data_IF_503998730978
#
_entry.id   IF_503998730978
#
_cell.length_a   1.000
_cell.length_b   1.000
_cell.length_c   1.000
_cell.angle_alpha   90.00
_cell.angle_beta   90.00
_cell.angle_gamma   90.00
#
_symmetry.space_group_name_H-M   'P 1'
#
loop_
_entity.id
_entity.type
_entity.pdbx_description
1 polymer ?
#
# COMPACT_ATOMS: atom_id res chain seq x y z
N UNK A 1 -4.99 23.24 -8.93
CA UNK A 1 -5.43 23.59 -9.78
C UNK A 1 -4.21 24.16 -10.78
N UNK A 2 -4.12 23.34 -11.93
CA UNK A 2 -3.17 23.18 -13.29
C UNK A 2 -2.11 24.66 -12.83
N UNK A 3 -0.99 24.88 -13.26
CA UNK A 3 -0.55 26.41 -13.17
C UNK A 3 -0.18 27.31 -12.06
N UNK A 4 -1.73 27.19 -11.25
CA UNK A 4 -1.99 28.08 -10.11
C UNK A 4 -1.57 27.38 -9.07
N UNK A 5 -1.33 26.33 -8.61
CA UNK A 5 -1.34 25.96 -7.17
C UNK A 5 -2.23 25.80 -6.15
N UNK A 6 -3.17 26.27 -6.39
CA UNK A 6 -4.38 26.62 -6.08
C UNK A 6 -5.34 25.01 -5.88
N UNK A 7 -5.11 24.87 -4.12
CA UNK A 7 -6.06 23.53 -3.74
C UNK A 7 -6.89 23.94 -4.39
N UNK A 8 -7.68 22.32 -4.77
CA UNK A 8 -8.71 21.91 -5.59
C UNK A 8 -9.16 20.68 -4.81
N UNK A 9 -11.07 21.15 -4.38
CA UNK A 9 -11.79 20.40 -3.52
C UNK A 9 -13.02 19.93 -4.68
N UNK A 10 -13.95 19.17 -3.75
CA UNK A 10 -15.25 18.95 -4.75
C UNK A 10 -15.89 18.48 -2.95
N UNK A 11 -17.22 19.42 -3.76
CA UNK A 11 -18.09 18.77 -2.37
C UNK A 11 -18.84 17.32 -2.22
N UNK A 12 -20.06 17.07 -1.48
CA UNK A 12 -20.12 15.84 -1.39
C UNK A 12 -20.61 15.27 -2.43
N UNK A 13 -21.19 16.22 -3.28
CA UNK A 13 -22.01 16.29 -4.74
C UNK A 13 -21.24 16.20 -5.79
N UNK A 14 -20.13 16.30 -5.58
CA UNK A 14 -18.67 16.20 -6.40
C UNK A 14 -18.84 17.47 -7.24
N UNK A 15 -19.43 18.40 -7.23
CA UNK A 15 -19.78 19.63 -7.96
C UNK A 15 -17.82 20.40 -7.52
N UNK A 16 -17.08 20.87 -8.39
CA UNK A 16 -15.12 21.45 -8.22
C UNK A 16 -15.65 22.50 -7.14
N UNK A 17 -15.40 22.96 -6.41
CA UNK A 17 -14.78 23.80 -5.07
C UNK A 17 -13.47 24.46 -5.09
N UNK A 18 -13.23 25.84 -4.28
CA UNK A 18 -12.08 26.09 -3.53
C UNK A 18 -12.16 26.43 -2.40
N UNK A 19 -13.22 26.02 -1.64
CA UNK A 19 -13.70 25.60 -0.31
C UNK A 19 -13.69 24.17 0.54
N UNK A 20 -13.28 23.76 1.71
CA UNK A 20 -13.00 22.66 2.67
C UNK A 20 -13.95 22.27 3.28
N UNK A 21 -15.10 23.26 3.34
CA UNK A 21 -16.53 22.69 4.54
C UNK A 21 -17.19 21.66 4.22
N UNK A 22 -17.37 21.54 2.61
CA UNK A 22 -18.31 20.62 2.98
C UNK A 22 -17.34 18.74 1.61
N UNK A 23 -16.76 18.49 2.06
CA UNK A 23 -15.65 17.34 1.56
C UNK A 23 -16.23 16.22 1.39
N UNK A 24 -16.28 15.26 0.75
CA UNK A 24 -16.62 13.43 0.43
C UNK A 24 -16.05 13.23 1.85
N UNK A 25 -16.10 11.97 2.26
CA UNK A 25 -15.77 11.58 3.89
C UNK A 25 -14.68 10.25 3.18
N UNK A 26 -14.81 9.80 1.90
CA UNK A 26 -14.53 8.69 1.32
C UNK A 26 -12.69 8.72 0.55
N UNK A 27 -12.24 10.06 1.19
CA UNK A 27 -11.39 10.76 -0.17
C UNK A 27 -10.44 11.87 0.70
N UNK A 28 -8.94 11.74 1.10
CA UNK A 28 -8.40 12.22 1.86
C UNK A 28 -7.81 14.02 1.12
N UNK A 29 -8.55 14.74 0.92
CA UNK A 29 -8.17 15.98 0.53
C UNK A 29 -7.30 16.86 1.17
N UNK A 30 -7.07 17.05 2.53
CA UNK A 30 -5.80 17.66 3.52
C UNK A 30 -5.68 16.55 4.27
N UNK A 31 -4.29 16.21 3.64
CA UNK A 31 -3.60 15.77 5.02
C UNK A 31 -2.51 16.21 4.97
N UNK A 32 -1.36 15.59 6.33
CA UNK A 32 -0.37 15.84 6.56
C UNK A 32 1.03 15.86 5.27
N UNK A 33 1.43 17.23 5.36
CA UNK A 33 2.06 17.27 4.40
C UNK A 33 3.32 16.35 4.49
N UNK A 34 4.50 15.74 4.22
CA UNK A 34 6.09 15.44 5.04
C UNK A 34 7.11 16.39 3.85
N UNK A 35 6.78 17.13 3.21
CA UNK A 35 7.84 17.85 2.09
C UNK A 35 8.97 17.85 2.89
N UNK A 36 8.61 19.20 4.17
CA UNK A 36 9.34 19.64 4.86
C UNK A 36 10.24 18.20 5.48
N UNK A 37 9.34 17.58 6.12
CA UNK A 37 10.98 16.38 6.76
C UNK A 37 11.53 16.09 5.25
N UNK A 38 11.00 15.36 4.06
CA UNK A 38 11.92 15.20 2.81
C UNK A 38 12.52 16.23 2.27
N UNK A 39 12.52 17.63 2.52
CA UNK A 39 13.37 18.37 2.29
C UNK A 39 14.52 18.42 2.95
N UNK A 40 14.42 18.68 3.96
CA UNK A 40 15.67 18.23 5.20
C UNK A 40 16.60 17.23 5.25
N UNK A 41 15.99 16.08 5.14
CA UNK A 41 16.41 14.69 4.57
C UNK A 41 17.38 15.14 3.60
N UNK A 42 16.71 15.41 2.20
CA UNK A 42 17.28 15.94 1.03
C UNK A 42 18.38 17.02 1.22
N UNK A 43 18.62 17.40 1.90
CA UNK A 43 19.57 18.99 1.99
C UNK A 43 20.84 18.51 2.66
N UNK A 44 20.41 17.37 3.91
CA UNK A 44 21.20 16.82 4.51
C UNK A 44 22.19 15.22 3.31
N UNK A 45 21.47 15.18 2.93
CA UNK A 45 21.82 13.50 2.44
C UNK A 45 22.98 14.10 0.66
N UNK A 46 22.57 15.41 0.26
CA UNK A 46 23.51 16.60 -0.64
C UNK A 46 24.81 16.77 0.06
N UNK A 47 24.81 17.57 1.58
CA UNK A 47 26.32 17.53 2.35
C UNK A 47 26.60 16.42 3.30
N UNK A 48 26.44 15.40 2.50
CA UNK A 48 27.07 14.26 3.14
C UNK A 48 28.20 13.29 2.27
N UNK A 49 29.28 13.32 3.01
CA UNK A 49 30.46 12.83 1.93
C UNK A 49 30.21 11.11 1.32
N UNK A 50 30.74 11.43 0.61
CA UNK A 50 30.33 9.81 -0.59
C UNK A 50 30.46 8.70 -0.18
N UNK A 51 31.39 8.88 1.45
CA UNK A 51 31.85 7.06 2.05
C UNK A 51 30.81 7.40 3.38
N UNK A 52 30.55 8.23 3.58
CA UNK A 52 29.24 8.71 4.17
C UNK A 52 28.21 7.68 3.54
N UNK A 53 27.65 8.61 2.72
CA UNK A 53 26.67 7.54 1.64
C UNK A 53 26.71 6.54 1.74
N UNK A 54 27.60 5.88 1.27
CA UNK A 54 28.16 3.96 1.01
C UNK A 54 27.58 3.93 2.00
N UNK A 55 28.20 3.92 3.09
CA UNK A 55 28.11 3.47 4.63
C UNK A 55 26.68 3.68 5.22
N UNK A 56 25.23 4.61 4.26
CA UNK A 56 23.94 4.24 4.88
C UNK A 56 23.55 2.98 4.43
N UNK A 57 23.29 2.08 5.57
CA UNK A 57 22.63 0.78 5.31
C UNK A 57 21.22 1.36 5.42
N UNK A 58 20.43 1.54 4.41
CA UNK A 58 19.17 1.05 4.20
C UNK A 58 18.45 -0.09 4.98
N UNK A 59 17.42 -0.05 6.08
CA UNK A 59 17.26 -1.53 6.82
C UNK A 59 16.40 -2.09 5.68
N UNK A 60 17.00 -3.16 5.25
CA UNK A 60 16.40 -4.62 4.39
C UNK A 60 16.23 -5.24 5.17
N UNK A 61 14.66 -5.41 5.03
CA UNK A 61 14.27 -6.43 6.36
C UNK A 61 14.40 -7.89 5.63
N UNK A 62 15.68 -8.53 6.37
CA UNK A 62 15.70 -9.90 6.32
C UNK A 62 14.85 -10.56 6.63
N UNK A 63 14.63 -11.32 5.71
CA UNK A 63 13.07 -12.62 5.86
C UNK A 63 14.27 -13.54 5.53
N UNK A 64 14.13 -14.73 7.17
CA UNK A 64 14.59 -15.83 6.91
C UNK A 64 13.31 -16.49 6.31
N UNK A 65 14.30 -17.75 5.45
CA UNK A 65 13.33 -19.24 5.17
C UNK A 65 13.14 -19.63 6.70
N UNK A 66 11.50 -20.01 6.86
CA UNK A 66 11.09 -21.30 7.84
C UNK A 66 10.42 -21.65 7.56
N UNK A 67 10.17 -22.90 7.71
CA UNK A 67 8.94 -24.12 7.67
C UNK A 67 7.89 -23.45 7.70
N UNK A 68 7.47 -22.33 8.59
CA UNK A 68 6.41 -21.20 8.59
C UNK A 68 6.06 -20.73 7.61
N UNK A 69 6.86 -19.87 6.94
CA UNK A 69 6.79 -19.16 5.75
C UNK A 69 6.51 -19.91 4.39
N UNK A 70 7.08 -21.11 4.68
CA UNK A 70 7.54 -21.88 3.28
C UNK A 70 5.39 -22.45 3.10
N UNK A 71 4.80 -22.86 4.13
CA UNK A 71 3.62 -23.42 4.73
C UNK A 71 2.33 -22.28 4.46
N UNK A 72 2.78 -21.00 4.65
CA UNK A 72 2.07 -19.87 4.52
C UNK A 72 2.22 -19.87 2.66
N UNK A 73 3.16 -19.70 2.38
CA UNK A 73 3.29 -19.24 1.12
C UNK A 73 2.75 -20.67 0.16
N UNK A 74 3.07 -21.66 0.62
CA UNK A 74 2.61 -23.02 0.12
C UNK A 74 0.80 -22.85 0.10
N UNK A 75 0.30 -22.77 1.22
CA UNK A 75 -1.29 -22.23 1.52
C UNK A 75 -2.23 -21.42 0.51
N UNK A 76 -0.91 -20.28 0.49
CA UNK A 76 -1.21 -18.75 -0.21
C UNK A 76 -1.98 -19.50 -2.16
N UNK A 77 -0.55 -20.73 -2.51
CA UNK A 77 -0.61 -20.80 -3.97
C UNK A 77 -1.96 -22.04 -3.64
N UNK A 78 -2.19 -23.44 -2.89
CA UNK A 78 -3.08 -23.65 -2.60
C UNK A 78 -4.88 -23.51 -2.74
N UNK A 79 -5.04 -22.18 -1.90
CA UNK A 79 -6.06 -21.50 -2.19
C UNK A 79 -6.79 -21.11 -3.13
N UNK A 80 -5.92 -20.64 -4.39
CA UNK A 80 -6.30 -20.07 -5.36
C UNK A 80 -7.21 -20.73 -6.34
N UNK A 81 -8.68 -20.53 -6.95
CA UNK A 81 -9.75 -20.99 -7.65
C UNK A 81 -8.76 -21.58 -8.60
N UNK A 82 -9.27 -21.92 -10.07
CA UNK A 82 -9.35 -22.32 -11.24
C UNK A 82 -8.64 -20.99 -12.05
N UNK A 83 -9.45 -19.85 -11.40
CA UNK A 83 -8.77 -18.83 -12.31
C UNK A 83 -7.84 -17.83 -11.70
N UNK A 84 -7.17 -18.53 -10.77
CA UNK A 84 -5.71 -17.80 -9.89
C UNK A 84 -6.09 -16.63 -9.05
N UNK A 85 -7.45 -16.75 -8.25
CA UNK A 85 -8.14 -15.93 -7.23
C UNK A 85 -8.56 -16.14 -6.20
N UNK A 86 -8.12 -15.42 -4.83
CA UNK A 86 -8.80 -16.25 -4.11
C UNK A 86 -9.86 -15.50 -3.52
N UNK A 87 -10.94 -16.11 -3.95
CA UNK A 87 -12.46 -15.52 -3.83
C UNK A 87 -12.64 -16.12 -2.63
N UNK A 88 -13.53 -15.25 -1.90
CA UNK A 88 -14.31 -15.31 -0.76
C UNK A 88 -15.93 -15.12 -0.82
N UNK A 89 -16.55 -16.48 -0.25
CA UNK A 89 -17.88 -15.52 -0.32
C UNK A 89 -18.10 -14.65 1.35
N UNK A 90 -18.78 -13.74 1.10
CA UNK A 90 -18.94 -12.48 1.53
C UNK A 90 -19.89 -11.30 1.28
N UNK A 91 -20.64 -10.40 1.70
CA UNK A 91 -21.68 -9.72 1.48
C UNK A 91 -21.15 -8.26 1.46
N UNK A 92 -21.31 -7.19 -0.14
CA UNK A 92 -20.95 -6.44 -0.55
C UNK A 92 -21.87 -5.22 -0.26
N UNK A 93 -21.26 -4.51 0.93
CA UNK A 93 -22.33 -3.58 1.65
C UNK A 93 -22.64 -2.74 0.73
N UNK A 94 -21.75 -1.54 -0.35
CA UNK A 94 -22.03 -0.85 -1.84
C UNK A 94 -23.45 -1.67 -2.48
N UNK A 95 -23.29 -2.46 -2.48
CA UNK A 95 -24.59 -2.75 -3.79
C UNK A 95 -25.41 -3.41 -2.94
N UNK A 96 -25.79 -3.39 -1.51
CA UNK A 96 -26.76 -4.64 -0.55
C UNK A 96 -27.01 -5.98 -1.38
N UNK A 97 -26.11 -6.81 -2.19
CA UNK A 97 -26.22 -8.21 -2.39
C UNK A 97 -24.90 -8.77 -0.94
N UNK A 98 -25.77 -9.96 -0.71
CA UNK A 98 -25.44 -10.94 0.08
C UNK A 98 -24.94 -12.21 -0.45
N UNK A 99 -23.99 -12.73 0.26
CA UNK A 99 -23.60 -13.92 -0.50
C UNK A 99 -22.93 -14.01 -1.73
N UNK A 100 -21.87 -12.85 -2.50
CA UNK A 100 -21.44 -12.70 -3.14
C UNK A 100 -19.73 -13.19 -3.38
N UNK A 101 -19.31 -14.08 -4.08
CA UNK A 101 -17.99 -14.05 -4.47
C UNK A 101 -17.29 -13.05 -4.65
N UNK A 102 -16.65 -12.26 -3.94
CA UNK A 102 -15.94 -11.03 -3.67
C UNK A 102 -14.39 -11.64 -3.61
N UNK A 103 -13.71 -10.46 -3.82
CA UNK A 103 -12.02 -10.38 -3.28
C UNK A 103 -11.80 -9.67 -1.94
N UNK A 104 -11.63 -10.41 -1.10
CA UNK A 104 -11.13 -9.51 0.33
C UNK A 104 -10.23 -8.90 0.05
N UNK A 105 -9.90 -7.77 -0.36
CA UNK A 105 -8.63 -7.42 -0.01
C UNK A 105 -7.66 -7.47 0.70
N UNK A 106 -7.83 -8.03 2.14
CA UNK A 106 -7.14 -8.09 3.47
C UNK A 106 -6.75 -9.77 2.99
N UNK A 107 -7.24 -10.19 2.39
CA UNK A 107 -6.76 -12.01 2.42
C UNK A 107 -5.98 -11.72 0.93
N UNK A 108 -6.53 -10.90 0.03
CA UNK A 108 -5.48 -10.76 -0.58
C UNK A 108 -4.23 -10.18 -0.45
N UNK A 109 -4.29 -9.27 0.38
CA UNK A 109 -2.42 -8.64 0.99
C UNK A 109 -2.08 -9.82 1.49
N UNK A 110 -3.01 -10.47 2.41
CA UNK A 110 -2.12 -11.26 3.24
C UNK A 110 -1.45 -12.55 2.75
N UNK A 111 -1.95 -12.84 1.42
CA UNK A 111 -1.39 -14.32 0.89
C UNK A 111 -0.57 -13.63 -0.32
N UNK A 112 -0.66 -12.79 -0.88
CA UNK A 112 0.73 -11.53 -1.67
C UNK A 112 1.86 -11.28 -0.43
N UNK A 113 1.78 -10.94 0.97
CA UNK A 113 2.81 -10.42 1.65
C UNK A 113 3.31 -11.80 1.65
N UNK A 114 2.23 -13.07 1.91
CA UNK A 114 3.39 -14.15 2.61
C UNK A 114 4.22 -14.53 1.30
N UNK A 115 3.79 -14.54 0.20
CA UNK A 115 4.46 -15.44 -1.40
C UNK A 115 5.60 -14.27 -1.81
N UNK A 116 5.44 -12.80 -1.45
CA UNK A 116 6.65 -12.01 -1.73
C UNK A 116 7.72 -12.15 -0.64
N UNK A 117 7.16 -12.70 0.68
CA UNK A 117 8.38 -12.61 1.71
C UNK A 117 8.80 -14.00 1.49
N UNK A 118 8.80 -15.24 0.93
CA UNK A 118 8.82 -16.54 0.38
C UNK A 118 10.02 -16.08 -0.92
N UNK A 119 9.60 -15.16 -1.69
CA UNK A 119 10.79 -14.89 -3.08
C UNK A 119 11.98 -14.13 -2.02
N UNK A 120 11.45 -13.36 -1.66
CA UNK A 120 12.44 -12.60 -0.86
C UNK A 120 13.38 -13.62 0.19
N UNK A 121 12.88 -14.63 0.54
CA UNK A 121 14.20 -15.15 1.42
C UNK A 121 14.55 -16.09 0.87
N UNK A 122 14.05 -16.88 -0.07
CA UNK A 122 14.49 -17.63 -1.41
C UNK A 122 15.60 -17.50 -1.76
N UNK A 123 15.78 -15.93 -2.58
CA UNK A 123 16.98 -15.27 -2.96
C UNK A 123 18.39 -14.97 -2.55
N UNK A 124 18.09 -15.36 -1.00
CA UNK A 124 19.38 -14.87 0.14
C UNK A 124 19.61 -16.20 0.41
N UNK A 125 19.06 -17.10 0.33
CA UNK A 125 19.83 -18.46 1.28
C UNK A 125 20.50 -18.95 -0.43
#
# INVERSE_FOLDING_TARGET
ELKTNRPLYFTKKYELTYQDNDLPTHYGFIINSSVDSLESRYRKLLDDSPEKLASMRFPTRRVRLTPSLTAKAKSAIDSLNSEGAWLRQGDLKASGKENLRTIDTRVFIQNLSALSSFVHAKQKD
#
